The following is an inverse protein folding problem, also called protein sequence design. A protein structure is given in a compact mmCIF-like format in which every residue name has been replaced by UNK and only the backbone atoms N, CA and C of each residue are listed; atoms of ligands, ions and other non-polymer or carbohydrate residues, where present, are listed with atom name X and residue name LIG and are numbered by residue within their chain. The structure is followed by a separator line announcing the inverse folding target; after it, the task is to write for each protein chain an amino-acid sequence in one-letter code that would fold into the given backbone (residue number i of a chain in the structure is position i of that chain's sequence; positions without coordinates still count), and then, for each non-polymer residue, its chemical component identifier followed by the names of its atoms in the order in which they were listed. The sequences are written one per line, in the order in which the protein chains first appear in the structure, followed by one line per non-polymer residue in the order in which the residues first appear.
data_IF_701904872288
#
_entry.id   IF_701904872288
#
_cell.length_a   1.000
_cell.length_b   1.000
_cell.length_c   1.000
_cell.angle_alpha   90.00
_cell.angle_beta   90.00
_cell.angle_gamma   90.00
#
_symmetry.space_group_name_H-M   'P 1'
#
loop_
_entity.id
_entity.type
_entity.pdbx_description
1 polymer ?
#
# COMPACT_ATOMS: atom_id res chain seq x y z
N UNK A 1 22.63 32.77 -15.95
CA UNK A 1 23.70 31.41 -15.90
C UNK A 1 23.58 30.90 -14.35
N UNK A 2 23.40 32.28 -13.62
CA UNK A 2 23.26 31.48 -12.02
C UNK A 2 21.73 30.01 -11.50
N UNK A 3 20.79 31.14 -12.11
CA UNK A 3 19.43 30.07 -11.69
C UNK A 3 19.42 28.57 -12.44
N UNK A 4 19.91 28.41 -13.27
CA UNK A 4 19.97 27.29 -14.07
C UNK A 4 20.72 26.38 -13.55
N UNK A 5 21.60 26.18 -12.55
CA UNK A 5 22.75 25.25 -11.84
C UNK A 5 21.73 25.04 -10.63
N UNK A 6 21.10 25.87 -9.92
CA UNK A 6 20.48 24.93 -8.83
C UNK A 6 19.30 24.35 -9.63
N UNK A 7 18.43 24.67 -10.70
CA UNK A 7 17.67 24.00 -10.94
C UNK A 7 17.45 22.45 -11.52
N UNK A 8 19.22 22.73 -12.34
CA UNK A 8 19.36 21.46 -12.98
C UNK A 8 19.93 20.61 -11.28
N UNK A 9 20.52 20.99 -10.88
CA UNK A 9 21.13 20.14 -9.43
C UNK A 9 19.69 19.70 -9.11
N UNK A 10 18.69 20.75 -8.36
CA UNK A 10 17.48 19.92 -8.11
C UNK A 10 16.49 19.48 -8.77
N UNK A 11 16.65 19.08 -10.56
CA UNK A 11 16.28 18.35 -11.29
C UNK A 11 16.52 16.71 -11.02
N UNK A 12 17.97 16.57 -11.02
CA UNK A 12 19.07 15.36 -10.69
C UNK A 12 18.72 14.72 -9.76
N UNK A 13 18.37 15.65 -8.55
CA UNK A 13 18.18 15.13 -7.10
C UNK A 13 17.00 14.60 -7.16
N UNK A 14 16.00 15.13 -7.59
CA UNK A 14 14.62 14.84 -7.69
C UNK A 14 14.48 13.92 -8.73
N UNK A 15 15.13 13.57 -9.57
CA UNK A 15 15.29 11.81 -10.40
C UNK A 15 15.65 11.32 -10.36
N UNK A 16 17.44 11.43 -9.27
CA UNK A 16 17.73 10.39 -8.35
C UNK A 16 16.50 9.73 -7.52
N UNK A 17 16.45 10.90 -6.52
CA UNK A 17 15.36 10.25 -5.65
C UNK A 17 14.01 9.45 -5.88
N UNK A 18 13.28 9.77 -6.91
CA UNK A 18 12.17 9.03 -7.55
C UNK A 18 12.78 7.79 -8.25
N UNK A 19 13.79 7.92 -8.26
CA UNK A 19 14.29 6.54 -9.49
C UNK A 19 14.89 5.47 -8.18
N UNK A 20 15.63 6.27 -7.41
CA UNK A 20 16.11 4.85 -5.91
C UNK A 20 14.82 4.58 -5.23
N UNK A 21 13.41 5.73 -4.76
CA UNK A 21 12.63 5.04 -4.52
C UNK A 21 12.25 4.02 -5.02
N UNK A 22 11.93 4.10 -6.32
CA UNK A 22 10.96 3.30 -6.90
C UNK A 22 12.06 1.69 -7.17
N UNK A 23 13.20 1.81 -7.38
CA UNK A 23 14.24 1.03 -7.10
C UNK A 23 13.77 0.14 -5.95
N UNK A 24 13.82 0.54 -4.95
CA UNK A 24 14.16 0.28 -2.96
C UNK A 24 12.30 -0.44 -3.03
N UNK A 25 11.18 0.22 -3.77
CA UNK A 25 10.24 -0.44 -3.16
C UNK A 25 10.10 -1.55 -4.00
N UNK A 26 10.01 -1.94 -5.02
CA UNK A 26 10.53 -2.62 -6.07
C UNK A 26 10.92 -3.70 -5.71
N UNK A 27 12.48 -3.63 -5.28
CA UNK A 27 13.19 -4.26 -4.22
C UNK A 27 12.98 -5.17 -2.38
N UNK A 28 11.86 -4.30 -2.09
CA UNK A 28 11.05 -4.40 -1.34
C UNK A 28 9.71 -4.88 -1.24
N UNK A 29 9.04 -4.96 -2.10
CA UNK A 29 7.95 -5.60 -2.02
C UNK A 29 7.73 -7.23 -1.81
N UNK A 30 8.83 -8.02 -2.86
CA UNK A 30 8.77 -9.52 -2.18
C UNK A 30 8.75 -9.83 -0.49
N UNK A 31 10.15 -8.92 0.15
CA UNK A 31 10.44 -8.84 1.73
C UNK A 31 8.95 -8.83 2.14
N UNK A 32 8.07 -7.95 1.97
CA UNK A 32 7.28 -7.75 2.55
C UNK A 32 5.91 -8.54 2.86
N UNK A 33 5.75 -9.39 1.09
CA UNK A 33 4.87 -10.48 1.23
C UNK A 33 5.38 -11.74 2.13
N UNK A 34 6.83 -11.92 1.87
CA UNK A 34 7.14 -12.92 3.05
C UNK A 34 7.13 -12.92 3.96
N UNK A 35 7.38 -11.26 4.19
CA UNK A 35 6.93 -11.27 6.17
C UNK A 35 5.54 -10.97 6.33
N UNK A 36 4.53 -10.78 5.09
CA UNK A 36 3.23 -11.63 5.95
C UNK A 36 3.12 -12.42 5.97
N UNK A 37 3.41 -13.58 5.12
CA UNK A 37 3.77 -15.10 5.06
C UNK A 37 4.48 -15.64 6.45
N UNK A 38 5.15 -14.78 7.36
CA UNK A 38 5.84 -15.28 8.20
C UNK A 38 4.77 -15.15 9.36
N UNK A 39 4.33 -13.78 9.31
CA UNK A 39 3.64 -13.29 10.34
C UNK A 39 2.31 -14.31 10.37
N UNK A 40 2.20 -14.25 9.45
CA UNK A 40 0.28 -14.89 9.27
C UNK A 40 0.91 -16.88 9.58
N UNK A 41 1.72 -17.04 9.21
CA UNK A 41 2.56 -18.68 10.20
C UNK A 41 2.42 -18.27 11.90
N UNK A 42 3.15 -17.53 12.39
CA UNK A 42 2.96 -17.21 13.70
C UNK A 42 1.46 -16.52 14.52
N UNK A 43 0.89 -16.10 13.81
CA UNK A 43 -0.69 -15.67 14.31
C UNK A 43 -1.26 -16.71 14.07
N UNK A 44 -1.41 -17.72 12.92
CA UNK A 44 -2.41 -18.95 12.84
C UNK A 44 -1.84 -20.36 13.61
N UNK A 45 -0.44 -20.56 13.96
CA UNK A 45 0.39 -21.74 14.24
C UNK A 45 0.83 -22.62 13.12
N UNK A 46 0.05 -22.32 11.56
CA UNK A 46 -0.20 -23.01 10.35
C UNK A 46 1.46 -22.68 9.74
N UNK A 47 2.42 -23.77 9.23
CA UNK A 47 3.36 -23.44 8.38
C UNK A 47 2.85 -23.54 6.92
N UNK A 48 3.47 -22.21 6.15
CA UNK A 48 2.96 -22.11 4.79
C UNK A 48 3.30 -23.23 3.94
N UNK A 49 2.68 -23.43 3.51
CA UNK A 49 2.45 -24.17 2.51
C UNK A 49 3.83 -24.11 1.57
N UNK A 50 4.99 -23.54 1.27
CA UNK A 50 5.61 -22.75 0.41
C UNK A 50 6.47 -24.01 -0.45
N UNK A 51 5.50 -24.30 -1.25
CA UNK A 51 5.97 -25.28 -2.66
C UNK A 51 5.80 -24.36 -3.98
N UNK A 52 6.31 -23.15 -4.18
CA UNK A 52 6.48 -22.16 -5.44
C UNK A 52 7.76 -22.58 -5.87
N UNK A 53 7.18 -23.21 -7.31
CA UNK A 53 8.54 -23.70 -8.52
C UNK A 53 8.79 -22.32 -9.37
N UNK A 54 10.15 -22.19 -9.72
CA UNK A 54 10.47 -21.06 -10.41
C UNK A 54 9.14 -20.97 -11.82
N UNK A 55 8.89 -22.01 -12.27
CA UNK A 55 7.93 -22.04 -13.40
C UNK A 55 6.38 -21.29 -12.83
N UNK A 56 5.94 -21.65 -11.36
CA UNK A 56 4.88 -21.04 -10.85
C UNK A 56 5.09 -19.30 -11.03
N UNK A 57 5.99 -19.04 -10.43
CA UNK A 57 6.10 -17.35 -10.33
C UNK A 57 5.85 -16.68 -11.96
N UNK A 58 6.58 -17.41 -12.45
CA UNK A 58 6.37 -17.11 -13.98
C UNK A 58 4.82 -16.86 -14.37
N UNK A 59 3.78 -17.81 -13.85
CA UNK A 59 2.53 -17.96 -14.84
C UNK A 59 1.96 -16.47 -13.91
N UNK A 60 1.95 -16.28 -12.54
CA UNK A 60 1.91 -15.57 -11.46
C UNK A 60 1.95 -13.69 -11.99
N UNK A 61 3.52 -13.94 -12.83
CA UNK A 61 3.62 -12.09 -13.50
C UNK A 61 2.61 -11.55 -13.81
N UNK A 62 1.85 -12.02 -15.36
CA UNK A 62 0.76 -11.14 -15.83
C UNK A 62 -0.53 -10.91 -14.96
N UNK A 63 -0.67 -11.84 -13.89
CA UNK A 63 -1.59 -11.36 -12.83
C UNK A 63 -1.34 -10.34 -11.79
N UNK A 64 -0.31 -10.48 -10.97
CA UNK A 64 0.68 -9.36 -10.46
C UNK A 64 0.47 -8.15 -11.46
N UNK A 65 0.69 -7.85 -12.40
CA UNK A 65 0.68 -6.98 -13.30
C UNK A 65 -0.73 -6.10 -13.25
N UNK A 66 -1.43 -6.76 -14.01
CA UNK A 66 -3.18 -6.67 -13.66
C UNK A 66 -3.72 -6.28 -12.71
N UNK A 67 -3.50 -6.71 -11.47
CA UNK A 67 -3.55 -6.00 -10.45
C UNK A 67 -3.25 -4.85 -9.47
N UNK A 68 -1.86 -4.31 -10.34
CA UNK A 68 -1.23 -3.28 -10.19
C UNK A 68 -1.63 -1.97 -10.71
N UNK A 69 -1.88 -2.55 -12.44
CA UNK A 69 -2.86 -1.94 -13.08
C UNK A 69 -4.50 -1.58 -12.31
N UNK A 70 -4.63 -2.63 -12.11
CA UNK A 70 -6.26 -1.92 -10.95
C UNK A 70 -6.16 -1.15 -9.73
N UNK A 71 -4.92 -1.54 -9.14
CA UNK A 71 -4.79 -0.37 -8.07
C UNK A 71 -4.37 0.79 -8.51
N UNK A 72 -3.42 1.26 -9.31
CA UNK A 72 -3.23 2.52 -9.99
C UNK A 72 -4.63 3.24 -10.58
N UNK A 73 -5.06 2.28 -11.39
CA UNK A 73 -6.38 2.71 -11.71
C UNK A 73 -7.46 3.76 -10.55
N UNK A 74 -7.88 2.36 -9.70
CA UNK A 74 -8.43 2.99 -8.57
C UNK A 74 -8.03 4.22 -7.84
N UNK A 75 -6.44 4.36 -7.45
CA UNK A 75 -5.79 5.63 -6.68
C UNK A 75 -5.79 6.70 -7.87
N UNK A 76 -5.58 6.62 -9.00
CA UNK A 76 -5.56 7.86 -10.18
C UNK A 76 -7.51 8.26 -10.32
N UNK A 77 -8.28 7.22 -10.47
CA UNK A 77 -9.44 7.62 -10.65
C UNK A 77 -9.96 8.67 -9.52
N UNK A 78 -9.57 8.42 -7.97
CA UNK A 78 -10.11 9.27 -6.89
C UNK A 78 -9.02 10.30 -6.41
N UNK A 79 -7.38 10.17 -7.40
CA UNK A 79 -6.71 11.16 -7.08
C UNK A 79 -7.42 12.37 -8.14
N UNK A 80 -7.84 12.17 -9.21
CA UNK A 80 -8.50 13.23 -10.39
C UNK A 80 -9.52 13.93 -9.59
N UNK A 81 -10.96 13.02 -9.03
CA UNK A 81 -11.40 13.25 -7.71
C UNK A 81 -11.78 14.48 -6.76
N UNK A 82 -10.32 14.18 -6.10
CA UNK A 82 -9.72 15.09 -5.14
C UNK A 82 -9.23 16.30 -5.76
N UNK A 83 -8.68 16.31 -6.39
CA UNK A 83 -8.25 16.97 -7.39
C UNK A 83 -9.41 18.24 -7.64
N UNK A 84 -10.13 17.75 -8.00
CA UNK A 84 -11.18 18.57 -8.34
C UNK A 84 -11.87 18.98 -7.50
N UNK A 85 -12.14 18.39 -6.42
CA UNK A 85 -12.77 18.76 -5.10
C UNK A 85 -12.49 20.14 -4.73
N UNK A 86 -10.50 19.90 -4.46
CA UNK A 86 -9.82 20.90 -3.93
C UNK A 86 -9.27 22.30 -4.59
N UNK A 87 -9.79 22.15 -6.02
CA UNK A 87 -9.71 23.66 -6.89
C UNK A 87 -11.09 24.43 -6.99
N UNK A 88 -12.21 24.00 -6.52
CA UNK A 88 -13.58 24.58 -6.29
C UNK A 88 -13.43 25.43 -5.08
N UNK A 89 -13.57 26.81 -5.23
CA UNK A 89 -13.29 27.82 -3.75
C UNK A 89 -14.98 27.18 -3.02
N UNK A 90 -14.62 27.20 -1.76
CA UNK A 90 -15.75 26.68 -0.99
C UNK A 90 -15.73 25.82 -0.30
N UNK A 91 -15.10 24.71 -1.34
CA UNK A 91 -15.47 23.10 -1.14
C UNK A 91 -13.88 23.03 -0.37
N UNK A 92 -12.90 23.62 -1.40
CA UNK A 92 -11.63 23.31 -0.97
C UNK A 92 -11.34 23.34 0.85
N UNK A 93 -12.30 23.91 1.51
CA UNK A 93 -11.72 23.42 2.98
C UNK A 93 -12.00 21.98 3.50
N UNK A 94 -13.21 21.46 3.04
CA UNK A 94 -13.24 19.74 3.44
C UNK A 94 -12.32 18.91 2.57
N UNK A 95 -11.16 20.12 1.41
CA UNK A 95 -10.36 18.52 0.75
C UNK A 95 -9.35 18.01 1.69
N UNK A 96 -8.50 18.65 2.56
CA UNK A 96 -7.64 18.13 3.55
C UNK A 96 -8.38 17.45 4.00
N UNK A 97 -9.46 17.06 4.32
CA UNK A 97 -10.39 16.22 4.80
C UNK A 97 -10.06 14.92 4.67
N UNK A 98 -11.05 15.20 3.03
CA UNK A 98 -10.89 14.24 1.90
C UNK A 98 -9.80 13.54 1.67
N UNK A 99 -9.11 13.91 1.69
CA UNK A 99 -7.68 13.57 1.13
C UNK A 99 -7.27 12.59 2.44
N UNK A 100 -7.39 12.85 3.16
CA UNK A 100 -6.78 12.41 4.85
C UNK A 100 -7.49 11.20 4.63
N UNK A 101 -8.88 11.04 4.64
CA UNK A 101 -9.74 9.58 4.07
C UNK A 101 -9.16 8.95 3.45
N UNK A 102 -8.92 9.45 1.95
CA UNK A 102 -9.23 8.40 0.47
C UNK A 102 -7.21 8.18 1.54
N UNK A 103 -6.79 8.88 1.66
CA UNK A 103 -5.33 8.34 1.70
C UNK A 103 -4.91 6.92 3.39
N UNK A 104 -5.94 7.34 3.88
CA UNK A 104 -6.04 6.25 5.07
C UNK A 104 -6.64 4.77 4.85
N UNK A 105 -7.34 5.38 4.01
CA UNK A 105 -8.33 4.19 3.21
C UNK A 105 -7.08 3.20 2.53
N UNK A 106 -6.89 4.12 1.49
CA UNK A 106 -5.47 3.36 0.09
C UNK A 106 -4.68 2.85 1.10
N UNK A 107 -3.58 3.17 2.09
CA UNK A 107 -2.80 2.38 3.08
C UNK A 107 -3.16 1.56 3.89
N UNK A 108 -4.62 1.40 4.27
CA UNK A 108 -5.28 0.09 4.83
C UNK A 108 -5.01 -1.23 3.63
N UNK A 109 -5.70 -0.56 2.00
CA UNK A 109 -5.95 -1.81 1.03
C UNK A 109 -4.27 -2.16 0.65
N UNK A 110 -3.60 -0.99 1.11
CA UNK A 110 -2.26 -0.94 0.24
C UNK A 110 -1.51 -2.30 1.20
N UNK A 111 -1.69 -2.10 2.64
CA UNK A 111 -0.88 -2.98 3.52
C UNK A 111 -1.65 -4.60 3.38
N UNK A 112 -3.19 -4.44 3.64
CA UNK A 112 -4.11 -6.29 3.70
C UNK A 112 -3.62 -6.34 2.34
N UNK A 113 -2.93 -5.89 1.11
CA UNK A 113 -2.81 -6.53 0.10
C UNK A 113 -2.16 -7.49 0.12
N UNK A 114 -0.76 -7.42 0.98
CA UNK A 114 0.16 -8.56 0.86
C UNK A 114 -0.28 -10.28 1.67
N UNK A 115 -1.19 -9.72 2.58
CA UNK A 115 -1.55 -11.46 3.06
C UNK A 115 -2.59 -11.70 2.58
N UNK A 116 -3.58 -11.16 1.99
CA UNK A 116 -3.87 -11.84 0.72
C UNK A 116 -3.63 -11.77 -1.19
N UNK A 117 -2.27 -11.20 -1.08
CA UNK A 117 -1.65 -11.47 -2.32
C UNK A 117 -1.36 -13.11 -2.33
N UNK A 118 -0.22 -13.20 -0.94
CA UNK A 118 -0.31 -14.75 -0.46
C UNK A 118 -1.55 -15.96 -0.84
N UNK A 119 -2.59 -15.27 -0.55
CA UNK A 119 -3.48 -16.31 -0.89
C UNK A 119 -3.90 -16.43 -2.52
N UNK A 120 -3.26 -15.18 -3.20
CA UNK A 120 -3.98 -15.69 -4.27
C UNK A 120 -5.05 -14.23 -4.65
N UNK A 121 -5.73 -13.89 -3.58
CA UNK A 121 -7.02 -13.01 -3.90
C UNK A 121 -6.76 -11.52 -5.00
N UNK A 122 -7.82 -11.09 -5.43
CA UNK A 122 -7.68 -10.36 -6.78
C UNK A 122 -8.07 -9.16 -5.85
N UNK A 123 -7.19 -8.03 -6.41
CA UNK A 123 -7.40 -6.50 -5.57
C UNK A 123 -9.23 -6.17 -5.35
N UNK A 124 -9.90 -6.45 -6.34
CA UNK A 124 -11.57 -7.03 -6.35
C UNK A 124 -11.81 -7.18 -4.73
N UNK A 125 -11.31 -8.56 -4.40
CA UNK A 125 -11.75 -8.98 -2.88
C UNK A 125 -11.42 -8.21 -1.86
N UNK A 126 -9.77 -7.77 -2.32
CA UNK A 126 -9.16 -7.21 -1.25
C UNK A 126 -9.93 -6.10 -0.52
N UNK A 127 -10.92 -5.05 -2.15
CA UNK A 127 -11.83 -4.17 -1.49
C UNK A 127 -13.18 -4.46 -0.89
N UNK A 128 -13.33 -5.54 -1.57
CA UNK A 128 -14.39 -6.33 -0.59
C UNK A 128 -14.47 -6.26 0.25
N UNK A 129 -13.53 -7.61 1.10
CA UNK A 129 -13.30 -8.13 2.80
C UNK A 129 -12.94 -6.58 3.44
N UNK A 130 -11.74 -5.77 2.73
CA UNK A 130 -11.85 -4.16 3.53
C UNK A 130 -12.76 -3.47 3.55
N UNK A 131 -14.15 -3.06 2.33
CA UNK A 131 -15.15 -3.03 2.61
C UNK A 131 -16.04 -3.59 3.45
N UNK A 132 -16.51 -5.06 4.13
CA UNK A 132 -17.32 -4.99 5.32
C UNK A 132 -16.23 -4.82 6.40
N UNK A 133 -15.23 -4.84 6.66
CA UNK A 133 -14.26 -4.32 7.93
C UNK A 133 -14.24 -2.52 7.85
N UNK A 134 -15.07 -2.05 7.39
CA UNK A 134 -14.93 -0.68 6.94
C UNK A 134 -13.90 0.40 8.12
N UNK A 135 -14.48 0.19 9.04
CA UNK A 135 -13.87 0.96 10.61
C UNK A 135 -12.39 0.59 10.97
N UNK A 136 -12.62 -0.83 11.04
CA UNK A 136 -10.84 -1.58 11.20
C UNK A 136 -10.02 -1.35 10.50
N UNK A 137 -10.58 -1.00 8.80
CA UNK A 137 -9.49 -1.10 7.89
C UNK A 137 -8.95 0.54 8.11
N UNK A 138 -10.14 1.22 8.29
CA UNK A 138 -9.93 2.70 8.04
C UNK A 138 -8.78 3.33 9.21
N UNK A 139 -9.56 2.49 10.50
CA UNK A 139 -8.37 3.08 11.42
C UNK A 139 -6.92 2.41 11.62
N UNK A 140 -6.90 1.14 11.32
CA UNK A 140 -5.31 0.60 10.77
C UNK A 140 -4.84 1.71 9.80
N UNK A 141 -5.38 1.73 8.53
CA UNK A 141 -4.81 2.81 7.78
C UNK A 141 -4.52 4.06 8.34
N UNK A 142 -5.48 5.34 9.08
CA UNK A 142 -5.32 6.24 9.97
C UNK A 142 -3.94 6.34 10.65
N UNK A 143 -3.98 5.06 11.95
CA UNK A 143 -3.05 4.83 12.69
C UNK A 143 -1.60 5.02 11.98
N UNK A 144 -1.33 3.73 10.61
CA UNK A 144 0.05 3.73 9.53
C UNK A 144 0.37 5.02 9.22
N UNK A 145 -0.49 5.73 8.68
CA UNK A 145 0.19 7.37 8.25
C UNK A 145 0.24 7.93 9.42
N UNK A 146 -0.30 8.11 10.93
CA UNK A 146 0.04 9.46 11.84
C UNK A 146 1.31 8.90 12.09
N UNK A 147 1.56 7.63 11.86
CA UNK A 147 2.76 6.90 12.49
C UNK A 147 4.16 7.20 11.40
N UNK A 148 3.63 7.17 10.27
CA UNK A 148 4.77 8.07 9.06
C UNK A 148 4.92 9.01 9.37
N UNK A 149 4.23 10.10 10.06
CA UNK A 149 4.45 11.17 10.21
C UNK A 149 5.57 11.52 11.18
N UNK A 150 5.95 11.00 12.45
CA UNK A 150 6.69 10.18 13.11
C UNK A 150 8.16 9.85 12.30
N UNK A 151 9.13 10.96 12.49
CA UNK A 151 10.68 10.24 11.54
C UNK A 151 10.86 9.12 12.32
N UNK A 152 11.25 8.80 13.40
CA UNK A 152 11.74 7.99 13.76
C UNK A 152 10.56 6.33 13.76
N UNK A 153 9.88 6.72 13.99
CA UNK A 153 8.75 5.70 14.14
C UNK A 153 8.44 5.39 12.11
N UNK A 154 8.27 5.79 11.46
CA UNK A 154 8.13 5.66 9.94
C UNK A 154 9.38 4.66 9.41
N UNK A 155 10.41 5.11 10.02
CA UNK A 155 11.78 3.56 9.78
C UNK A 155 11.26 1.97 9.83
N UNK A 156 10.43 1.65 10.96
CA UNK A 156 9.84 0.82 11.19
C UNK A 156 8.51 0.56 11.17
N UNK A 157 7.50 1.07 10.10
CA UNK A 157 6.28 1.45 10.19
C UNK A 157 6.22 0.46 8.97
N UNK A 158 7.14 0.58 8.16
CA UNK A 158 6.43 -0.69 6.62
C UNK A 158 6.59 -2.11 7.19
N UNK A 159 7.84 -2.58 8.20
CA UNK A 159 7.47 -3.98 8.84
C UNK A 159 6.16 -4.17 9.56
N UNK A 160 6.24 -3.59 10.55
CA UNK A 160 4.91 -2.79 11.45
C UNK A 160 4.06 -3.12 10.93
N UNK A 161 3.36 -2.27 9.84
CA UNK A 161 2.02 -2.43 8.88
C UNK A 161 1.87 -3.58 8.64
N UNK A 162 2.79 -4.41 8.00
CA UNK A 162 2.54 -5.56 7.26
C UNK A 162 2.25 -6.16 7.86
N UNK A 163 2.71 -6.65 9.31
CA UNK A 163 2.48 -7.27 10.87
C UNK A 163 1.12 -6.99 11.03
N UNK A 164 1.02 -5.61 11.00
CA UNK A 164 -0.40 -5.33 11.75
C UNK A 164 -1.64 -6.18 10.62
N UNK A 165 -1.19 -5.51 9.70
CA UNK A 165 -2.45 -5.62 8.53
C UNK A 165 -2.44 -7.24 7.99
N UNK A 166 -1.24 -8.23 8.38
CA UNK A 166 -1.48 -9.76 8.67
C UNK A 166 -2.52 -10.37 9.67
N UNK A 167 -2.35 -9.67 10.68
CA UNK A 167 -3.11 -9.65 11.90
C UNK A 167 -4.16 -9.30 11.88
N UNK A 168 -5.11 -8.34 11.00
CA UNK A 168 -6.26 -7.93 10.60
C UNK A 168 -6.59 -8.58 9.51
N UNK A 169 -5.70 -9.46 8.36
CA UNK A 169 -6.12 -10.22 7.77
C UNK A 169 -6.89 -11.84 8.55
N UNK A 170 -6.15 -12.29 9.69
CA UNK A 170 -6.25 -13.15 10.18
C UNK A 170 -7.53 -13.31 11.44
N UNK A 171 -7.86 -12.49 11.92
CA UNK A 171 -8.19 -11.88 12.43
C UNK A 171 -10.29 -11.64 12.00
N UNK A 172 -10.21 -10.76 10.97
CA UNK A 172 -11.61 -10.41 10.64
C UNK A 172 -11.45 -10.20 9.43
N UNK A 173 -10.15 -10.72 8.61
CA UNK A 173 -11.00 -10.81 6.74
C UNK A 173 -10.46 -11.78 6.39
N UNK A 174 -10.27 -13.09 6.68
CA UNK A 174 -10.18 -14.60 6.19
C UNK A 174 -11.61 -15.17 6.12
N UNK A 175 -12.36 -14.70 7.02
CA UNK A 175 -13.42 -15.66 7.62
C UNK A 175 -14.71 -15.30 6.73
N UNK A 176 -14.45 -14.23 6.21
CA UNK A 176 -15.66 -13.70 5.16
C UNK A 176 -15.51 -14.12 3.76
#
# INVERSE_FOLDING_TARGET
SWIMWPLAVMLVLIVAMYTFSTIANLLAAPFNGLLAEKAEALFTGVSPNSKETVWGACKQLPRIFMKELHKLGFQVKWLIALLILSLIPGLNIIAPLCWFIFSAWATALEYCDYPMDNHAYSFAQVREAAGTQRWSCFSFGALVMLGNMVPLLNLFMMPAAVCGATLLWVERLKDE
#
